data_IF_330537282045
#
_entry.id   IF_330537282045
#
_cell.length_a   1.000
_cell.length_b   1.000
_cell.length_c   1.000
_cell.angle_alpha   90.00
_cell.angle_beta   90.00
_cell.angle_gamma   90.00
#
_symmetry.space_group_name_H-M   'P 1'
#
loop_
_entity.id
_entity.type
_entity.pdbx_description
1 polymer ?
#
# COMPACT_ATOMS: atom_id res chain seq x y z
N UNK A 1 -24.46 -3.85 4.91
CA UNK A 1 -23.20 -5.10 3.99
C UNK A 1 -23.60 -6.09 3.47
N UNK A 2 -23.71 -6.24 2.55
CA UNK A 2 -24.04 -8.02 1.64
C UNK A 2 -22.35 -8.48 1.28
N UNK A 3 -22.38 -9.47 1.56
CA UNK A 3 -21.33 -10.69 1.45
C UNK A 3 -20.44 -10.78 0.20
N UNK A 4 -21.34 -9.93 -1.27
CA UNK A 4 -20.76 -9.53 -1.97
C UNK A 4 -19.60 -8.18 -1.91
N UNK A 5 -20.22 -7.44 -1.28
CA UNK A 5 -19.46 -5.84 -1.01
C UNK A 5 -18.22 -6.18 0.70
N UNK A 6 -18.59 -7.37 1.33
CA UNK A 6 -17.33 -7.69 2.25
C UNK A 6 -16.35 -8.61 1.30
N UNK A 7 -16.53 -9.32 0.31
CA UNK A 7 -15.44 -10.04 -0.58
C UNK A 7 -14.65 -9.35 -1.43
N UNK A 8 -15.53 -8.35 -1.63
CA UNK A 8 -15.06 -6.83 -2.67
C UNK A 8 -13.96 -6.49 -1.78
N UNK A 9 -14.10 -5.47 -0.15
CA UNK A 9 -13.78 -5.08 0.19
C UNK A 9 -12.18 -5.83 1.51
N UNK A 10 -12.40 -7.27 1.31
CA UNK A 10 -11.39 -7.69 1.92
C UNK A 10 -10.36 -8.49 0.70
N UNK A 11 -10.43 -8.16 -0.67
CA UNK A 11 -9.98 -8.88 -1.44
C UNK A 11 -7.75 -8.63 -1.45
N UNK A 12 -7.76 -9.27 -1.63
CA UNK A 12 -6.30 -9.17 -1.27
C UNK A 12 -5.46 -8.60 -2.44
N UNK A 13 -4.42 -7.43 -2.23
CA UNK A 13 -3.65 -6.47 -3.10
C UNK A 13 -3.80 -7.36 -4.30
N UNK A 14 -4.24 -6.96 -5.32
CA UNK A 14 -3.69 -7.35 -6.75
C UNK A 14 -1.98 -7.23 -7.19
N UNK A 15 -1.09 -7.62 -7.89
CA UNK A 15 0.23 -7.32 -8.01
C UNK A 15 0.01 -7.35 -9.27
N UNK A 16 0.64 -6.34 -10.19
CA UNK A 16 0.46 -6.76 -11.65
C UNK A 16 1.83 -7.36 -12.25
N UNK A 17 2.42 -8.05 -13.18
CA UNK A 17 2.97 -8.96 -13.28
C UNK A 17 4.06 -7.99 -14.43
N UNK A 18 3.21 -7.43 -15.10
CA UNK A 18 4.25 -6.25 -16.09
C UNK A 18 3.38 -4.63 -15.74
N UNK A 19 3.64 -3.79 -16.62
CA UNK A 19 3.16 -2.37 -16.62
C UNK A 19 2.59 -2.00 -18.19
N UNK A 20 1.30 -2.29 -18.22
CA UNK A 20 0.55 -1.69 -18.86
C UNK A 20 -0.06 -0.08 -19.09
N UNK A 21 -0.21 0.37 -20.15
CA UNK A 21 -0.54 1.95 -20.41
C UNK A 21 -2.26 2.12 -19.92
N UNK A 22 -2.84 0.84 -20.30
CA UNK A 22 -4.40 0.35 -20.28
C UNK A 22 -4.78 0.40 -18.39
N UNK A 23 -3.26 0.17 -17.83
CA UNK A 23 -3.85 0.19 -16.64
C UNK A 23 -4.40 0.58 -15.88
N UNK A 24 -4.87 0.39 -14.68
CA UNK A 24 -5.55 1.41 -13.87
C UNK A 24 -4.54 2.28 -13.04
N UNK A 25 -4.36 4.07 -12.52
CA UNK A 25 -3.40 4.18 -11.63
C UNK A 25 -2.95 3.37 -10.45
N UNK A 26 -3.98 2.69 -9.61
CA UNK A 26 -3.15 2.24 -8.93
C UNK A 26 -2.56 0.98 -9.04
N UNK A 27 -3.21 -0.04 -10.39
CA UNK A 27 -2.16 -1.12 -10.63
C UNK A 27 -0.96 -0.44 -11.24
N UNK A 28 -0.99 0.87 -11.74
CA UNK A 28 0.38 1.24 -12.17
C UNK A 28 1.55 1.64 -11.15
N UNK A 29 1.03 2.50 -9.98
CA UNK A 29 1.10 2.63 -8.94
C UNK A 29 2.12 1.20 -8.28
N UNK A 30 1.11 0.16 -7.98
CA UNK A 30 1.69 -1.30 -7.61
C UNK A 30 2.73 -1.83 -7.88
N UNK A 31 2.52 -1.90 -9.33
CA UNK A 31 3.61 -2.13 -10.42
C UNK A 31 5.11 -1.36 -10.09
N UNK A 32 4.92 0.17 -10.11
CA UNK A 32 5.95 0.99 -9.84
C UNK A 32 6.79 0.54 -8.26
N UNK A 33 5.83 0.72 -7.49
CA UNK A 33 6.45 0.40 -6.01
C UNK A 33 7.07 -0.82 -6.03
N UNK A 34 6.54 -2.16 -6.58
CA UNK A 34 7.39 -3.56 -6.59
C UNK A 34 8.49 -3.33 -7.03
N UNK A 35 8.51 -2.80 -8.34
CA UNK A 35 9.87 -2.63 -9.41
C UNK A 35 11.01 -2.01 -8.30
N UNK A 36 10.54 -0.58 -7.47
CA UNK A 36 11.76 0.03 -6.27
C UNK A 36 11.39 -0.63 -5.31
N UNK A 37 10.64 -1.55 -4.55
CA UNK A 37 10.85 -2.26 -3.75
C UNK A 37 10.24 -1.55 -2.24
N UNK A 38 11.02 -0.74 -1.80
CA UNK A 38 10.61 0.59 -1.10
C UNK A 38 10.61 2.00 -1.42
N UNK A 39 9.49 2.83 -1.06
CA UNK A 39 9.74 4.61 -1.36
C UNK A 39 8.83 5.41 -1.08
N UNK A 40 9.11 6.05 -0.70
CA UNK A 40 7.76 7.29 -0.97
C UNK A 40 6.53 7.74 -1.98
N UNK A 41 5.86 8.83 -1.94
CA UNK A 41 5.14 8.58 -3.01
C UNK A 41 5.88 9.33 -4.02
N UNK A 42 6.84 9.97 -4.04
CA UNK A 42 7.89 11.22 -5.03
C UNK A 42 8.65 9.68 -5.83
N UNK A 43 9.05 9.33 -4.74
CA UNK A 43 9.62 7.55 -5.50
C UNK A 43 9.11 6.89 -6.28
N UNK A 44 7.74 6.62 -6.31
CA UNK A 44 6.96 5.85 -6.63
C UNK A 44 6.26 7.01 -8.17
N UNK A 45 6.34 8.04 -8.12
CA UNK A 45 5.71 9.11 -8.89
C UNK A 45 7.58 9.25 -9.65
N UNK A 46 8.49 9.35 -9.32
CA UNK A 46 9.73 9.30 -10.61
C UNK A 46 9.50 7.78 -11.10
N UNK A 47 9.42 6.72 -10.34
CA UNK A 47 9.10 5.55 -10.73
C UNK A 47 8.30 5.47 -12.25
N UNK A 48 7.38 5.87 -12.46
CA UNK A 48 5.93 6.11 -12.97
C UNK A 48 6.42 6.84 -14.28
N UNK A 49 7.21 8.04 -14.39
CA UNK A 49 7.43 9.08 -15.25
C UNK A 49 8.57 8.51 -15.92
N UNK A 50 9.51 6.84 -15.29
CA UNK A 50 10.32 6.55 -16.06
C UNK A 50 9.64 5.70 -17.28
N UNK A 51 8.64 5.11 -16.54
CA UNK A 51 7.73 3.93 -17.30
C UNK A 51 6.83 4.55 -18.49
N UNK A 52 6.28 5.64 -18.06
CA UNK A 52 5.30 6.60 -18.58
C UNK A 52 5.59 7.87 -18.74
N UNK A 53 6.48 8.48 -19.76
CA UNK A 53 7.30 10.08 -19.63
C UNK A 53 6.16 10.83 -19.70
N UNK A 54 5.47 11.47 -18.73
CA UNK A 54 4.11 12.75 -18.94
C UNK A 54 3.02 12.05 -17.98
N UNK A 55 3.03 11.24 -17.89
CA UNK A 55 2.09 11.06 -16.35
C UNK A 55 2.06 11.58 -14.84
N UNK A 56 3.74 11.80 -14.54
CA UNK A 56 3.62 12.61 -13.39
C UNK A 56 3.38 14.19 -13.47
N UNK A 57 3.05 14.92 -14.70
CA UNK A 57 2.38 15.90 -14.50
C UNK A 57 0.93 16.32 -14.00
N UNK A 58 1.06 17.54 -13.62
CA UNK A 58 -0.06 18.25 -13.33
C UNK A 58 -0.75 17.65 -11.80
N UNK A 59 -1.94 16.58 -11.30
CA UNK A 59 -2.12 16.54 -10.22
C UNK A 59 -1.94 15.18 -9.44
N UNK A 60 -1.35 14.18 -10.81
CA UNK A 60 -0.74 13.17 -10.10
C UNK A 60 -0.26 12.55 -9.25
N UNK A 61 0.94 13.47 -8.64
CA UNK A 61 1.15 13.43 -7.26
C UNK A 61 0.53 13.02 -6.30
N UNK A 62 -0.35 13.75 -6.44
CA UNK A 62 -1.83 13.68 -5.11
C UNK A 62 -2.65 12.50 -4.87
N UNK A 63 -2.90 12.23 -6.48
CA UNK A 63 -3.44 11.13 -6.41
C UNK A 63 -2.50 9.88 -6.31
N UNK A 64 -1.48 9.83 -7.02
CA UNK A 64 -0.51 8.89 -5.96
C UNK A 64 -0.60 8.83 -4.61
N UNK A 65 -0.28 9.57 -4.04
CA UNK A 65 0.03 9.97 -2.46
C UNK A 65 -1.54 9.29 -1.68
N UNK A 66 -3.06 9.64 -2.49
CA UNK A 66 -3.52 9.54 -1.79
C UNK A 66 -4.14 7.76 -1.56
N UNK A 67 -3.20 7.43 -3.24
CA UNK A 67 -3.88 5.60 -3.13
C UNK A 67 -2.83 5.13 -2.34
N UNK A 68 -1.51 5.89 -2.31
CA UNK A 68 -0.35 4.85 -0.95
C UNK A 68 -1.03 4.94 0.11
N UNK A 69 -1.73 5.85 0.45
CA UNK A 69 -2.08 5.81 1.78
C UNK A 69 -3.13 5.48 2.03
N UNK A 70 -4.39 5.27 1.04
CA UNK A 70 -5.42 4.62 1.21
C UNK A 70 -5.25 3.37 1.35
N UNK A 71 -4.66 2.18 0.29
CA UNK A 71 -3.95 1.10 0.33
C UNK A 71 -3.19 0.54 1.98
N UNK A 72 -2.48 1.28 2.57
CA UNK A 72 -1.94 1.54 3.59
C UNK A 72 -2.97 1.55 4.67
N UNK A 73 -3.42 2.41 5.01
CA UNK A 73 -5.31 2.21 5.88
C UNK A 73 -5.63 0.95 6.05
N UNK A 74 -5.98 0.37 4.71
CA UNK A 74 -6.89 -0.35 4.77
C UNK A 74 -5.91 -2.41 5.06
N UNK A 75 -4.35 -1.84 5.28
CA UNK A 75 -3.20 -3.03 5.34
C UNK A 75 -3.09 -4.07 4.23
N UNK A 76 -3.38 -3.31 2.71
CA UNK A 76 -2.48 -3.44 2.10
C UNK A 76 -1.24 -3.59 1.61
N UNK A 77 -0.70 -2.72 2.07
CA UNK A 77 0.60 -2.17 1.89
C UNK A 77 0.96 -2.16 3.43
N UNK A 78 2.44 -2.51 3.87
CA UNK A 78 3.23 -1.96 4.73
C UNK A 78 3.43 -0.92 4.57
N UNK A 79 3.62 0.09 6.01
CA UNK A 79 4.75 1.31 5.83
C UNK A 79 5.12 1.76 7.17
N UNK A 80 6.43 2.48 6.88
CA UNK A 80 7.08 2.99 7.90
C UNK A 80 7.88 4.21 7.65
N UNK A 81 7.92 4.93 8.90
CA UNK A 81 7.91 6.23 8.95
C UNK A 81 10.15 6.02 9.20
N UNK A 82 10.85 6.68 8.36
CA UNK A 82 11.96 7.49 8.80
C UNK A 82 12.12 8.51 8.55
N UNK A 83 13.41 8.98 9.63
CA UNK A 83 13.54 10.48 9.31
C UNK A 83 12.10 11.53 9.22
N UNK A 84 10.61 11.07 10.30
CA UNK A 84 9.37 12.02 9.50
C UNK A 84 9.14 11.44 7.88
N UNK A 85 9.26 10.68 7.38
CA UNK A 85 9.25 10.69 5.97
C UNK A 85 8.16 9.31 5.75
N UNK A 86 7.01 8.95 5.09
CA UNK A 86 6.21 7.57 4.99
C UNK A 86 6.90 6.84 4.17
N UNK A 87 7.74 5.36 4.07
CA UNK A 87 8.28 5.02 3.22
C UNK A 87 6.88 3.76 2.69
N UNK A 88 6.65 3.45 1.82
CA UNK A 88 5.62 2.43 1.55
C UNK A 88 6.69 0.87 0.69
N UNK A 89 5.85 -0.20 0.93
CA UNK A 89 6.20 -1.51 0.51
C UNK A 89 5.58 -2.35 0.43
N UNK A 90 5.13 -3.17 -0.66
CA UNK A 90 4.41 -4.30 -1.02
C UNK A 90 4.70 -5.60 0.08
N UNK A 91 5.60 -5.63 0.36
CA UNK A 91 6.28 -7.10 1.04
C UNK A 91 5.23 -7.18 2.64
N UNK A 92 4.58 -8.12 2.49
CA UNK A 92 3.87 -8.89 4.01
C UNK A 92 5.28 -8.47 4.92
N UNK A 93 5.79 -8.24 5.61
CA UNK A 93 6.58 -8.35 6.91
C UNK A 93 7.37 -8.82 6.70
N UNK A 94 8.51 -7.90 6.94
CA UNK A 94 9.74 -8.33 7.25
C UNK A 94 10.24 -8.49 8.81
N UNK A 95 9.62 -8.30 9.36
CA UNK A 95 9.74 -8.23 11.35
C UNK A 95 8.51 -8.72 12.12
N UNK A 96 8.40 -9.88 12.56
CA UNK A 96 7.65 -10.28 13.28
C UNK A 96 6.61 -9.62 13.97
N UNK A 97 5.17 -9.63 13.87
CA UNK A 97 4.44 -8.85 14.84
C UNK A 97 4.60 -9.21 15.92
N UNK A 98 5.25 -8.51 16.89
CA UNK A 98 5.30 -8.64 18.35
C UNK A 98 3.66 -8.27 19.09
N UNK A 99 2.79 -9.25 18.93
CA UNK A 99 1.53 -9.17 19.36
C UNK A 99 2.18 -9.22 20.90
N UNK A 100 1.74 -7.50 21.05
CA UNK A 100 1.59 -7.29 22.79
C UNK A 100 0.14 -7.22 22.90
N UNK A 101 -0.02 -9.48 22.92
CA UNK A 101 -1.20 -9.48 23.87
C UNK A 101 -1.01 -8.91 25.01
N UNK A 102 -1.98 -7.69 25.24
CA UNK A 102 -2.17 -7.15 26.88
C UNK A 102 -2.50 -8.24 27.56
N UNK A 103 -2.08 -8.98 28.34
CA UNK A 103 -3.06 -10.15 29.10
C UNK A 103 -4.34 -10.00 30.36
N UNK A 104 -4.07 -8.33 30.44
CA UNK A 104 -5.02 -7.56 31.25
C UNK A 104 -6.45 -7.38 30.51
N UNK A 105 -6.04 -7.45 29.25
CA UNK A 105 -7.53 -7.20 28.58
C UNK A 105 -8.29 -8.94 27.93
N UNK A 106 -7.57 -9.94 28.37
CA UNK A 106 -8.17 -11.67 28.53
C UNK A 106 -8.95 -11.59 29.53
N UNK A 107 -9.69 -11.05 29.67
CA UNK A 107 -11.29 -11.06 30.34
C UNK A 107 -10.97 -11.60 31.53
N UNK A 108 -11.62 -10.21 33.14
CA UNK A 108 -11.73 -11.08 34.14
C UNK A 108 -13.05 -11.99 34.69
N UNK A 109 -13.10 -12.78 34.88
CA UNK A 109 -13.79 -13.88 35.63
C UNK A 109 -13.73 -15.09 34.95
N UNK A 110 -13.42 -16.17 35.65
CA UNK A 110 -13.45 -17.57 35.87
C UNK A 110 -12.92 -17.80 36.74
N UNK A 111 -14.27 -17.15 37.84
CA UNK A 111 -14.30 -18.39 39.30
C UNK A 111 -15.01 -19.27 39.21
#
# INVERSE_FOLDING_TARGET
MTDEQFREEYKPLHVPAAYHNEDTLQDKIIYALGQIGEGTPEDVLAKLEELEPGLGTGSCGQEVQTILYGLFDRGLLTGREVDAVMLFNLHKITRSNEGAVDPDLLAPGLD
#
